data_IF_902250143304
#
_entry.id   IF_902250143304
#
_cell.length_a   1.000
_cell.length_b   1.000
_cell.length_c   1.000
_cell.angle_alpha   90.00
_cell.angle_beta   90.00
_cell.angle_gamma   90.00
#
_symmetry.space_group_name_H-M   'P 1'
#
loop_
_entity.id
_entity.type
_entity.pdbx_description
1 polymer ?
#
# COMPACT_ATOMS: atom_id res chain seq x y z
N UNK A 1 -25.13 -14.65 -0.42
CA UNK A 1 -24.41 -14.80 -1.07
C UNK A 1 -23.19 -13.79 -1.69
N UNK A 2 -22.61 -12.82 -0.90
CA UNK A 2 -22.12 -11.92 -1.79
C UNK A 2 -21.50 -11.51 -2.66
N UNK A 3 -21.91 -11.24 -3.86
CA UNK A 3 -21.17 -10.64 -4.91
C UNK A 3 -19.82 -10.03 -4.79
N UNK A 4 -18.74 -10.37 -4.72
CA UNK A 4 -17.40 -9.92 -4.50
C UNK A 4 -17.80 -9.08 -5.72
N UNK A 5 -17.94 -7.74 -5.63
CA UNK A 5 -17.71 -6.77 -6.53
C UNK A 5 -16.44 -6.71 -6.95
N UNK A 6 -15.82 -5.59 -8.25
CA UNK A 6 -14.86 -5.75 -8.96
C UNK A 6 -13.51 -5.79 -7.95
N UNK A 7 -12.49 -6.89 -8.61
CA UNK A 7 -11.25 -7.04 -7.46
C UNK A 7 -10.99 -5.41 -7.34
N UNK A 8 -10.42 -5.31 -6.05
CA UNK A 8 -10.20 -4.02 -5.80
C UNK A 8 -8.93 -3.71 -6.63
N UNK A 9 -8.96 -2.20 -6.85
CA UNK A 9 -8.19 -1.73 -7.54
C UNK A 9 -6.42 -1.74 -7.01
N UNK A 10 -6.17 -3.16 -6.90
CA UNK A 10 -4.54 -3.29 -5.96
C UNK A 10 -3.39 -2.27 -6.77
N UNK A 11 -3.70 -2.16 -7.75
CA UNK A 11 -2.56 -0.83 -8.24
C UNK A 11 -2.82 1.24 -7.91
N UNK A 12 -3.99 0.83 -7.68
CA UNK A 12 -4.00 2.06 -7.08
C UNK A 12 -4.03 2.56 -6.06
N UNK A 13 -4.59 1.15 -4.96
CA UNK A 13 -4.06 1.06 -3.34
C UNK A 13 -2.80 0.91 -3.33
N UNK A 14 -1.64 0.24 -4.17
CA UNK A 14 -0.27 0.41 -3.85
C UNK A 14 0.11 1.38 -4.30
N UNK A 15 0.08 2.71 -5.25
CA UNK A 15 0.55 3.78 -5.87
C UNK A 15 0.01 4.63 -4.03
N UNK A 16 -0.87 4.47 -3.46
CA UNK A 16 -1.45 5.26 -2.44
C UNK A 16 -0.80 4.87 -1.13
N UNK A 17 -0.25 3.82 -1.48
CA UNK A 17 0.93 3.32 -0.56
C UNK A 17 1.82 4.29 -0.45
N UNK A 18 2.56 3.48 -1.48
CA UNK A 18 3.98 4.02 -2.48
C UNK A 18 4.05 5.48 -1.95
N UNK A 19 3.14 6.12 -2.52
CA UNK A 19 2.95 7.77 -2.25
C UNK A 19 3.20 8.10 -0.90
N UNK A 20 2.90 7.67 0.30
CA UNK A 20 2.65 7.85 1.33
C UNK A 20 4.39 7.65 1.80
N UNK A 21 4.30 6.63 1.29
CA UNK A 21 6.42 5.83 1.93
C UNK A 21 7.16 7.32 1.30
N UNK A 22 6.65 8.03 -0.06
CA UNK A 22 7.60 8.82 -0.67
C UNK A 22 7.44 9.65 -0.22
N UNK A 23 6.60 10.46 0.16
CA UNK A 23 6.33 11.88 0.55
C UNK A 23 6.40 12.23 2.49
N UNK A 24 6.49 10.61 2.96
CA UNK A 24 6.50 10.82 4.63
C UNK A 24 5.33 11.60 5.66
N UNK A 25 4.42 11.88 4.24
CA UNK A 25 3.30 12.83 4.78
C UNK A 25 2.12 12.00 5.37
N UNK A 26 1.12 12.65 6.82
CA UNK A 26 0.16 11.68 6.90
C UNK A 26 -0.78 11.33 6.09
N UNK A 27 -1.83 10.27 6.77
CA UNK A 27 -2.58 9.64 5.78
C UNK A 27 -3.59 10.64 5.74
N UNK A 28 -3.79 11.66 6.19
CA UNK A 28 -4.83 12.51 6.43
C UNK A 28 -4.84 13.27 4.98
N UNK A 29 -3.08 13.29 4.25
CA UNK A 29 -2.92 14.28 3.08
C UNK A 29 -3.11 13.60 1.90
N UNK A 30 -3.29 12.23 2.03
CA UNK A 30 -3.26 11.54 0.84
C UNK A 30 -4.53 12.74 -0.31
N UNK A 31 -3.45 12.67 -1.61
CA UNK A 31 -4.90 13.26 -2.51
C UNK A 31 -5.94 12.35 -2.96
N UNK A 32 -7.47 12.78 -2.91
CA UNK A 32 -8.68 11.97 -3.63
C UNK A 32 -8.13 11.57 -4.82
N UNK A 33 -7.11 11.66 -5.79
CA UNK A 33 -6.94 10.45 -6.56
C UNK A 33 -6.54 9.24 -6.36
N UNK A 34 -5.94 9.12 -5.85
CA UNK A 34 -5.73 7.60 -4.93
C UNK A 34 -7.04 6.90 -3.95
N UNK A 35 -7.73 7.44 -4.01
CA UNK A 35 -9.56 7.24 -4.01
C UNK A 35 -9.46 7.30 -1.83
N UNK A 36 -10.32 6.35 -1.68
CA UNK A 36 -10.83 6.10 0.02
C UNK A 36 -9.35 6.45 0.77
N UNK A 37 -9.71 7.23 1.60
CA UNK A 37 -8.19 6.99 2.71
C UNK A 37 -8.49 5.86 3.48
N UNK A 38 -9.56 5.56 4.00
CA UNK A 38 -10.05 4.46 5.11
C UNK A 38 -9.40 2.84 4.49
N UNK A 39 -9.76 2.77 2.99
CA UNK A 39 -9.38 1.77 2.35
C UNK A 39 -8.06 1.13 2.02
N UNK A 40 -7.63 2.43 1.64
CA UNK A 40 -5.90 2.34 1.40
C UNK A 40 -4.86 2.23 3.10
N UNK A 41 -5.83 2.71 4.00
CA UNK A 41 -5.11 2.82 5.53
C UNK A 41 -5.66 0.96 6.03
N UNK A 42 -6.64 0.52 5.62
CA UNK A 42 -6.59 -0.88 6.27
C UNK A 42 -5.88 -1.88 5.21
N UNK A 43 -6.06 -1.33 4.49
CA UNK A 43 -5.10 -2.09 2.96
C UNK A 43 -3.77 -2.25 3.77
N UNK A 44 -2.99 -1.53 3.66
CA UNK A 44 -1.87 -0.61 4.31
C UNK A 44 -1.65 -1.90 5.52
N UNK A 45 -2.35 -1.18 6.65
CA UNK A 45 -2.62 -2.32 8.21
C UNK A 45 -3.10 -3.62 7.45
N UNK A 46 -3.21 -4.21 6.98
CA UNK A 46 -3.54 -5.50 6.14
C UNK A 46 -2.15 -6.37 6.04
N UNK A 47 -1.43 -5.59 4.92
CA UNK A 47 -0.20 -5.93 4.26
C UNK A 47 0.96 -5.60 5.75
N UNK A 48 0.81 -4.83 6.57
CA UNK A 48 1.98 -4.81 7.69
C UNK A 48 1.50 -5.98 8.48
N UNK A 49 0.15 -6.26 8.93
CA UNK A 49 0.14 -8.01 9.46
C UNK A 49 0.48 -8.96 8.88
N UNK A 50 0.11 -9.15 7.42
CA UNK A 50 0.60 -9.76 6.70
C UNK A 50 2.04 -9.75 6.51
N UNK A 51 3.02 -9.43 7.34
CA UNK A 51 4.11 -9.47 6.62
C UNK A 51 4.88 -9.05 5.53
N UNK A 52 4.04 -8.37 4.42
CA UNK A 52 4.26 -7.92 2.85
C UNK A 52 5.22 -6.79 3.15
N UNK A 53 5.21 -5.91 4.03
CA UNK A 53 6.89 -5.02 3.75
C UNK A 53 8.21 -5.04 4.12
N UNK A 54 7.58 -6.99 5.10
CA UNK A 54 9.32 -7.35 5.32
C UNK A 54 9.81 -8.31 4.39
N UNK A 55 8.47 -8.45 3.63
CA UNK A 55 9.23 -9.84 2.74
C UNK A 55 9.93 -9.11 1.34
N UNK A 56 8.74 -7.90 1.13
CA UNK A 56 9.69 -7.13 0.39
C UNK A 56 10.68 -6.33 0.00
N UNK A 57 11.07 -5.69 1.61
CA UNK A 57 12.12 -5.28 1.89
C UNK A 57 13.25 -6.42 2.22
N UNK A 58 13.40 -7.70 2.32
CA UNK A 58 14.01 -8.86 2.22
C UNK A 58 14.05 -9.11 0.88
N UNK A 59 13.40 -8.93 0.06
CA UNK A 59 13.21 -9.36 -1.78
C UNK A 59 14.36 -8.02 -2.65
N UNK A 60 13.69 -7.17 -1.74
CA UNK A 60 15.12 -6.01 -2.81
C UNK A 60 16.17 -6.29 -2.36
N UNK A 61 17.07 -6.70 -1.39
CA UNK A 61 18.64 -6.75 -1.09
C UNK A 61 19.07 -7.43 -2.38
N UNK A 62 19.49 -6.86 -3.53
CA UNK A 62 20.24 -6.74 -4.21
C UNK A 62 20.74 -5.64 -5.04
N UNK A 63 21.88 -5.64 -4.73
CA UNK A 63 22.61 -4.49 -5.32
C UNK A 63 22.69 -3.55 -4.13
N UNK A 64 23.23 -3.45 -2.75
CA UNK A 64 24.23 -2.41 -2.54
C UNK A 64 25.03 -3.26 -1.72
N UNK A 65 26.14 -4.21 -2.73
CA UNK A 65 27.46 -4.60 -2.21
C UNK A 65 28.33 -4.33 -3.23
N UNK A 66 29.14 -3.39 -4.11
CA UNK A 66 30.28 -2.92 -4.93
C UNK A 66 31.05 -1.82 -4.00
#
# INVERSE_FOLDING_TARGET
MGERGPLPDLRHQFKAVMWRFRTASPWRDLPVEHGPRSTTCDRFRAWARAGVSQDLAAAVRVRAAM
#
